data_IF_696516200499
#
_entry.id   IF_696516200499
#
_cell.length_a   1.000
_cell.length_b   1.000
_cell.length_c   1.000
_cell.angle_alpha   90.00
_cell.angle_beta   90.00
_cell.angle_gamma   90.00
#
_symmetry.space_group_name_H-M   'P 1'
#
loop_
_entity.id
_entity.type
_entity.pdbx_description
1 polymer ?
#
# COMPACT_ATOMS: atom_id res chain seq x y z
N UNK A 1 -30.02 -25.75 -23.18
CA UNK A 1 -29.84 -25.13 -21.50
C UNK A 1 -28.63 -25.33 -20.90
N UNK A 2 -27.94 -24.73 -21.03
CA UNK A 2 -27.94 -22.80 -20.17
C UNK A 2 -27.43 -21.80 -20.49
N UNK A 3 -27.66 -20.51 -20.86
CA UNK A 3 -26.94 -19.60 -20.74
C UNK A 3 -26.88 -18.31 -19.94
N UNK A 4 -25.72 -18.35 -18.77
CA UNK A 4 -25.76 -17.39 -17.89
C UNK A 4 -25.02 -16.07 -18.80
N UNK A 5 -26.57 -15.15 -19.05
CA UNK A 5 -25.68 -13.95 -18.90
C UNK A 5 -25.74 -13.15 -17.42
N UNK A 6 -24.34 -12.87 -16.86
CA UNK A 6 -24.51 -11.96 -15.66
C UNK A 6 -24.35 -10.55 -16.35
N UNK A 7 -25.31 -9.62 -16.54
CA UNK A 7 -25.38 -8.48 -16.74
C UNK A 7 -25.30 -8.00 -15.68
N UNK A 8 -24.09 -7.62 -14.90
CA UNK A 8 -23.87 -6.70 -14.13
C UNK A 8 -24.03 -4.89 -14.87
N UNK A 9 -25.02 -3.95 -14.28
CA UNK A 9 -25.26 -2.89 -14.26
C UNK A 9 -24.19 -1.93 -12.79
N UNK A 10 -23.42 -1.84 -13.22
CA UNK A 10 -22.67 -1.00 -12.16
C UNK A 10 -22.14 0.16 -12.78
N UNK A 11 -22.97 0.86 -12.48
CA UNK A 11 -21.97 2.39 -12.59
C UNK A 11 -21.62 3.08 -11.18
N UNK A 12 -20.44 3.16 -11.23
CA UNK A 12 -19.72 3.55 -9.58
C UNK A 12 -19.69 5.51 -10.03
N UNK A 13 -20.87 6.02 -9.55
CA UNK A 13 -20.63 7.86 -9.11
C UNK A 13 -20.84 7.40 -7.41
N UNK A 14 -20.00 7.41 -7.09
CA UNK A 14 -19.87 7.62 -5.36
C UNK A 14 -18.28 8.33 -4.93
N UNK A 15 -18.37 9.30 -4.51
CA UNK A 15 -16.65 10.06 -4.09
C UNK A 15 -16.64 8.96 -2.56
N UNK A 16 -15.55 7.62 -2.69
CA UNK A 16 -15.11 6.84 -1.36
C UNK A 16 -14.38 8.08 -0.69
N UNK A 17 -14.51 8.53 0.60
CA UNK A 17 -14.15 9.20 1.58
C UNK A 17 -14.11 7.91 2.41
N UNK A 18 -12.87 7.47 2.53
CA UNK A 18 -12.28 6.93 3.59
C UNK A 18 -12.01 7.44 4.77
N UNK A 19 -13.45 7.25 5.42
CA UNK A 19 -13.67 8.03 6.78
C UNK A 19 -12.21 6.65 7.91
N UNK A 20 -11.32 7.84 7.76
CA UNK A 20 -10.75 7.67 9.28
C UNK A 20 -11.24 7.50 10.10
N UNK A 21 -11.46 6.68 10.88
CA UNK A 21 -11.78 6.68 12.36
C UNK A 21 -10.92 6.90 13.02
N UNK A 22 -11.07 8.89 13.39
CA UNK A 22 -9.79 9.43 14.31
C UNK A 22 -9.89 8.30 15.36
N UNK A 23 -8.80 7.69 16.08
CA UNK A 23 -8.83 7.65 17.52
C UNK A 23 -8.99 9.09 18.08
N UNK A 24 -9.46 9.29 18.88
CA UNK A 24 -9.09 10.87 19.82
C UNK A 24 -8.94 9.90 20.89
N UNK A 25 -7.64 9.80 21.46
CA UNK A 25 -6.51 10.33 22.65
C UNK A 25 -6.72 11.68 23.01
N UNK A 26 -7.18 11.91 24.45
CA UNK A 26 -7.35 13.16 24.70
C UNK A 26 -5.65 13.06 26.00
N UNK A 27 -4.38 13.69 25.67
CA UNK A 27 -3.78 13.52 26.51
C UNK A 27 -3.09 14.85 26.22
N UNK A 28 -2.96 15.85 27.18
CA UNK A 28 -2.44 16.78 28.57
C UNK A 28 -0.97 16.45 29.12
N UNK A 29 -0.44 17.13 28.11
CA UNK A 29 0.67 17.60 28.60
C UNK A 29 1.62 19.01 28.21
N UNK A 30 2.37 19.73 29.72
CA UNK A 30 2.68 20.61 29.92
C UNK A 30 4.21 21.01 29.00
N UNK A 31 3.58 22.51 28.93
CA UNK A 31 4.76 23.60 28.23
C UNK A 31 5.71 23.12 29.26
N UNK A 32 7.18 23.12 27.86
CA UNK A 32 8.40 23.36 28.04
C UNK A 32 9.15 23.51 27.10
N UNK A 33 9.75 24.78 27.08
CA UNK A 33 10.32 25.61 26.22
C UNK A 33 11.49 24.22 25.17
N UNK A 34 11.63 25.66 23.91
CA UNK A 34 12.35 25.13 22.44
C UNK A 34 13.74 24.38 22.76
N UNK A 35 14.40 23.53 21.95
CA UNK A 35 14.52 23.59 20.62
C UNK A 35 14.50 23.35 19.62
N UNK A 36 14.56 23.38 17.97
CA UNK A 36 14.00 22.87 16.60
C UNK A 36 13.65 21.87 16.26
N UNK A 37 12.97 21.62 15.14
CA UNK A 37 12.22 20.76 14.40
C UNK A 37 13.55 19.79 13.92
N UNK A 38 13.27 18.11 13.81
CA UNK A 38 14.13 17.98 13.50
C UNK A 38 14.53 17.63 11.96
N UNK A 39 15.61 17.61 11.36
CA UNK A 39 15.81 17.80 9.83
C UNK A 39 14.77 16.46 8.97
N UNK A 40 14.82 15.12 9.88
CA UNK A 40 14.02 14.35 9.48
C UNK A 40 13.08 14.42 8.05
N UNK A 41 12.16 15.99 8.58
CA UNK A 41 10.62 15.73 7.46
C UNK A 41 11.25 15.88 5.83
N UNK A 42 12.41 16.83 5.92
CA UNK A 42 11.95 17.40 4.36
C UNK A 42 13.42 15.80 3.50
N UNK A 43 14.11 15.25 4.39
CA UNK A 43 14.69 13.99 3.27
C UNK A 43 13.19 13.08 2.99
N UNK A 44 12.81 12.46 3.58
CA UNK A 44 11.31 11.99 3.39
C UNK A 44 10.73 11.92 2.59
N UNK A 45 9.85 13.35 2.63
CA UNK A 45 9.40 14.33 1.45
C UNK A 45 9.80 14.42 0.04
N UNK A 46 11.07 13.90 -0.10
CA UNK A 46 11.98 13.82 -1.24
C UNK A 46 11.97 12.42 -1.66
N UNK A 47 12.35 11.17 -0.73
CA UNK A 47 12.36 10.18 -0.87
C UNK A 47 10.66 9.63 -1.21
N UNK A 48 10.05 10.38 -0.69
CA UNK A 48 8.36 10.01 -1.36
C UNK A 48 7.96 10.08 -2.89
N UNK A 49 8.18 11.56 -3.01
CA UNK A 49 7.89 12.02 -4.23
C UNK A 49 9.20 11.61 -5.41
N UNK A 50 10.23 11.10 -4.86
CA UNK A 50 11.50 10.74 -6.33
C UNK A 50 10.89 9.26 -6.29
N UNK A 51 10.57 8.33 -5.21
CA UNK A 51 9.77 7.06 -5.59
C UNK A 51 8.45 7.18 -6.47
N UNK A 52 7.40 8.31 -5.82
CA UNK A 52 5.77 8.18 -6.21
C UNK A 52 6.34 8.29 -8.32
N UNK A 53 7.13 9.37 -8.48
CA UNK A 53 7.63 9.90 -10.27
C UNK A 53 8.07 9.14 -10.60
N UNK A 54 8.56 8.28 -10.00
CA UNK A 54 9.74 6.87 -10.63
C UNK A 54 8.32 6.34 -11.35
N UNK A 55 7.77 5.34 -9.82
CA UNK A 55 7.32 4.28 -10.46
C UNK A 55 5.74 5.21 -11.37
N UNK A 56 5.49 5.99 -11.06
CA UNK A 56 4.57 7.09 -12.26
C UNK A 56 4.82 6.75 -13.74
N UNK A 57 6.23 7.18 -13.58
CA UNK A 57 6.72 7.22 -15.24
C UNK A 57 7.76 6.49 -15.72
N UNK A 58 7.82 5.52 -14.89
CA UNK A 58 9.13 4.41 -15.36
C UNK A 58 8.56 2.98 -15.26
N UNK A 59 8.05 2.91 -14.53
CA UNK A 59 7.44 1.68 -14.00
C UNK A 59 5.74 0.99 -15.46
N UNK A 60 6.82 0.43 -16.82
CA UNK A 60 5.82 0.18 -17.09
C UNK A 60 5.65 -1.45 -16.97
N UNK A 61 4.67 -2.48 -16.78
CA UNK A 61 4.23 -3.62 -16.90
C UNK A 61 5.42 -4.53 -17.24
N UNK A 62 6.23 -5.02 -15.86
CA UNK A 62 7.32 -6.02 -16.03
C UNK A 62 8.68 -4.88 -15.44
N UNK A 63 8.29 -3.59 -14.78
CA UNK A 63 9.53 -3.14 -14.55
C UNK A 63 10.40 -3.10 -13.72
N UNK A 64 9.36 -3.94 -12.80
CA UNK A 64 9.68 -4.26 -11.21
C UNK A 64 10.87 -5.13 -10.98
N UNK A 65 11.40 -5.86 -12.33
CA UNK A 65 12.59 -6.77 -12.38
C UNK A 65 13.99 -5.78 -12.38
N UNK A 66 14.07 -4.84 -13.39
CA UNK A 66 14.99 -3.62 -13.43
C UNK A 66 15.07 -2.93 -12.54
N UNK A 67 14.53 -2.72 -11.32
CA UNK A 67 14.96 -2.54 -9.81
C UNK A 67 15.57 -3.15 -8.71
N UNK A 68 15.43 -4.89 -9.64
CA UNK A 68 15.99 -5.40 -8.17
C UNK A 68 17.09 -5.33 -8.19
N UNK A 69 17.79 -5.04 -6.90
CA UNK A 69 18.86 -4.59 -6.18
C UNK A 69 19.71 -3.30 -7.00
N UNK A 70 19.12 -2.13 -7.30
CA UNK A 70 19.36 -1.07 -7.81
C UNK A 70 20.09 0.07 -6.04
N UNK A 71 21.11 -0.20 -5.53
CA UNK A 71 21.72 0.72 -4.82
C UNK A 71 20.87 1.99 -4.25
N UNK A 72 20.48 2.63 -5.34
CA UNK A 72 20.17 3.95 -4.83
C UNK A 72 18.95 3.45 -4.65
N UNK A 73 18.06 2.91 -5.50
CA UNK A 73 15.99 2.81 -5.11
C UNK A 73 16.13 2.05 -3.86
N UNK A 74 17.11 1.35 -3.73
CA UNK A 74 17.37 0.08 -2.52
C UNK A 74 17.16 1.28 -1.26
N UNK A 75 18.13 2.59 -0.90
CA UNK A 75 18.52 3.43 -0.22
C UNK A 75 17.13 4.55 0.35
N UNK A 76 16.51 4.82 -1.00
CA UNK A 76 15.19 5.53 -1.11
C UNK A 76 14.19 4.67 -0.68
N UNK A 77 13.90 3.99 -0.63
CA UNK A 77 12.78 2.83 0.21
C UNK A 77 13.58 2.85 1.74
N UNK A 78 14.62 2.71 2.08
CA UNK A 78 15.24 2.54 3.50
C UNK A 78 14.74 4.40 3.96
N UNK A 79 14.84 4.94 3.69
CA UNK A 79 14.25 6.69 3.90
C UNK A 79 12.92 6.67 4.39
N UNK A 80 11.70 5.62 3.66
CA UNK A 80 10.65 5.97 3.80
C UNK A 80 9.43 5.58 4.64
N UNK A 81 9.01 6.01 5.74
CA UNK A 81 8.44 5.25 6.76
C UNK A 81 6.75 4.59 5.88
N UNK A 82 6.41 3.65 7.21
CA UNK A 82 5.42 2.77 6.90
C UNK A 82 4.20 3.64 6.17
N UNK A 83 3.72 4.93 6.49
CA UNK A 83 2.64 5.88 6.12
C UNK A 83 2.96 6.19 4.63
N UNK A 84 4.46 6.68 4.52
CA UNK A 84 4.73 7.08 3.36
C UNK A 84 4.76 6.00 2.56
N UNK A 85 5.10 5.00 2.64
CA UNK A 85 4.61 3.57 1.96
C UNK A 85 3.18 2.86 1.41
N UNK A 86 1.96 3.26 2.62
CA UNK A 86 0.88 3.63 2.22
C UNK A 86 0.71 4.49 1.44
N UNK A 87 0.60 5.94 1.64
CA UNK A 87 0.22 6.96 0.65
C UNK A 87 0.99 6.35 -0.86
N UNK A 88 2.31 6.05 -0.84
CA UNK A 88 2.41 6.10 -2.33
C UNK A 88 1.69 4.86 -2.76
N UNK A 89 0.93 3.52 -2.02
CA UNK A 89 0.46 2.42 -2.57
C UNK A 89 -0.66 3.33 -2.67
N UNK A 90 -1.41 4.38 -1.94
CA UNK A 90 -2.72 4.85 -2.38
C UNK A 90 -2.58 5.51 -3.54
N UNK A 91 -1.85 6.59 -3.86
CA UNK A 91 -1.76 7.28 -5.23
C UNK A 91 -1.16 6.68 -6.34
N UNK A 92 -0.57 5.65 -5.91
CA UNK A 92 -0.44 4.84 -7.71
C UNK A 92 -1.61 4.03 -8.00
N UNK A 93 -2.58 3.43 -7.04
CA UNK A 93 -3.50 2.67 -7.07
C UNK A 93 -4.80 3.31 -7.81
N UNK A 94 -4.57 4.85 -7.79
CA UNK A 94 -5.73 5.42 -8.98
C UNK A 94 -5.01 5.93 -9.62
N UNK A 95 -4.06 6.12 -9.82
CA UNK A 95 -3.24 7.01 -11.20
C UNK A 95 -2.79 5.82 -12.01
N UNK A 96 -1.77 5.04 -11.66
CA UNK A 96 -1.24 3.66 -11.92
C UNK A 96 -1.24 2.45 -11.72
N UNK A 97 -2.62 1.90 -11.72
CA UNK A 97 -2.54 0.35 -10.79
C UNK A 97 -2.26 -0.72 -11.00
N UNK A 98 -1.25 -0.74 -12.01
CA UNK A 98 -0.33 -1.67 -12.80
C UNK A 98 1.15 -1.45 -11.58
N UNK A 99 1.89 0.19 -11.27
CA UNK A 99 3.07 0.20 -10.59
C UNK A 99 3.00 0.20 -9.14
N UNK A 100 1.37 0.43 -8.74
CA UNK A 100 0.70 -0.23 -7.34
C UNK A 100 0.76 -1.72 -7.06
N UNK A 101 0.93 -2.52 -7.76
CA UNK A 101 0.78 -3.54 -7.79
C UNK A 101 2.07 -4.28 -7.60
N UNK A 102 2.96 -3.33 -8.23
CA UNK A 102 4.70 -3.97 -8.83
C UNK A 102 5.35 -3.29 -7.40
N UNK A 103 5.00 -2.51 -7.13
CA UNK A 103 5.73 -1.72 -5.63
C UNK A 103 5.14 -2.29 -4.62
N UNK A 104 4.31 -2.43 -4.29
CA UNK A 104 3.87 -3.38 -3.28
C UNK A 104 4.54 -4.95 -3.04
N UNK A 105 4.18 -5.44 -4.31
CA UNK A 105 4.64 -6.66 -4.49
C UNK A 105 6.67 -6.85 -4.49
N UNK A 106 7.04 -5.45 -4.97
CA UNK A 106 8.71 -5.20 -4.56
C UNK A 106 9.61 -5.23 -3.30
N UNK A 107 8.14 -4.30 -2.39
CA UNK A 107 8.69 -3.86 -1.24
C UNK A 107 8.83 -5.70 -0.66
N UNK A 108 7.37 -6.51 -0.71
CA UNK A 108 7.42 -7.31 0.11
C UNK A 108 8.27 -8.72 -0.38
N UNK A 109 8.54 -8.72 -1.69
CA UNK A 109 9.15 -10.07 -2.19
C UNK A 109 10.66 -9.94 -2.17
N UNK A 110 11.41 -8.20 -2.61
CA UNK A 110 13.04 -7.99 -2.86
C UNK A 110 13.84 -7.20 -0.99
N UNK A 111 12.73 -6.36 -0.26
CA UNK A 111 13.05 -6.28 0.26
C UNK A 111 12.33 -6.37 1.93
N UNK A 112 11.61 -7.28 1.93
CA UNK A 112 11.09 -8.15 3.12
C UNK A 112 10.03 -7.23 3.81
N UNK A 113 9.43 -6.25 3.23
CA UNK A 113 8.56 -5.10 3.73
C UNK A 113 7.46 -5.71 4.18
N UNK A 114 6.98 -5.98 5.35
CA UNK A 114 5.06 -6.11 6.06
C UNK A 114 4.41 -4.68 5.56
N UNK A 115 3.65 -5.10 4.52
CA UNK A 115 3.13 -4.01 4.69
C UNK A 115 1.87 -4.03 5.66
N UNK A 116 1.16 -2.85 5.72
CA UNK A 116 0.16 -2.09 6.89
C UNK A 116 -1.05 -3.36 5.89
N UNK A 117 -2.07 -3.41 7.06
CA UNK A 117 -3.69 -3.74 6.94
C UNK A 117 -4.25 -3.08 5.16
N UNK A 118 -4.01 -1.17 5.81
CA UNK A 118 -4.58 -0.59 4.22
C UNK A 118 -3.70 -0.94 3.18
N UNK A 119 -2.94 -0.93 2.95
CA UNK A 119 -1.77 -1.54 2.08
C UNK A 119 -2.11 -2.26 1.54
N UNK A 120 -2.38 -3.50 2.11
CA UNK A 120 -3.33 -5.21 1.70
C UNK A 120 -4.53 -4.83 1.09
N UNK A 121 -5.67 -3.71 1.47
CA UNK A 121 -6.89 -3.61 1.17
C UNK A 121 -6.68 -2.95 -0.12
N UNK A 122 -6.13 -2.11 -0.34
CA UNK A 122 -5.79 -1.14 -1.53
C UNK A 122 -5.39 -2.27 -2.58
N UNK A 123 -4.59 -2.91 -2.27
CA UNK A 123 -3.95 -3.99 -3.51
C UNK A 123 -5.05 -4.89 -3.87
N UNK A 124 -5.70 -5.11 -2.74
CA UNK A 124 -7.11 -6.18 -2.98
C UNK A 124 -8.34 -5.42 -3.63
N UNK A 125 -8.40 -4.15 -3.68
CA UNK A 125 -9.37 -3.49 -4.44
C UNK A 125 -8.51 -3.34 -6.17
N UNK A 126 -7.29 -2.98 -6.29
CA UNK A 126 -6.91 -2.99 -7.48
C UNK A 126 -6.85 -4.41 -8.18
N UNK A 127 -7.02 -4.98 -8.01
CA UNK A 127 -6.84 -6.83 -8.18
C UNK A 127 -8.46 -7.51 -8.44
N UNK A 128 -9.27 -6.81 -7.32
CA UNK A 128 -10.85 -6.60 -7.90
C UNK A 128 -11.05 -6.02 -9.39
N UNK A 129 -10.75 -4.79 -8.97
CA UNK A 129 -10.68 -4.12 -10.30
C UNK A 129 -10.28 -4.40 -11.58
N UNK A 130 -9.42 -5.31 -11.98
CA UNK A 130 -8.86 -5.36 -12.45
C UNK A 130 -9.37 -7.15 -13.04
N UNK A 131 -10.13 -7.71 -12.40
CA UNK A 131 -10.88 -9.00 -12.58
C UNK A 131 -9.79 -9.93 -12.42
N UNK A 132 -8.50 -9.62 -11.67
CA UNK A 132 -7.50 -10.58 -11.45
C UNK A 132 -7.67 -11.65 -10.14
N UNK A 133 -8.74 -12.30 -10.27
CA UNK A 133 -9.84 -13.07 -8.90
C UNK A 133 -8.65 -14.27 -8.58
N UNK A 134 -7.58 -14.85 -9.40
CA UNK A 134 -6.63 -15.91 -8.88
C UNK A 134 -5.75 -15.42 -7.70
N UNK A 135 -5.46 -13.70 -8.30
CA UNK A 135 -4.48 -13.26 -7.44
C UNK A 135 -4.65 -12.84 -6.21
N UNK A 136 -6.04 -12.06 -6.35
CA UNK A 136 -6.86 -11.21 -5.22
C UNK A 136 -7.12 -12.67 -4.59
N UNK A 137 -7.75 -13.78 -4.66
CA UNK A 137 -7.89 -15.30 -3.40
C UNK A 137 -6.52 -15.41 -2.70
N UNK A 138 -5.56 -15.09 -3.26
CA UNK A 138 -3.89 -15.50 -2.72
C UNK A 138 -3.72 -14.74 -1.83
N UNK A 139 -3.96 -13.57 -2.44
CA UNK A 139 -3.47 -12.04 -1.04
C UNK A 139 -4.43 -12.24 -0.31
N UNK A 140 -5.63 -12.37 -0.39
CA UNK A 140 -6.62 -11.96 0.48
C UNK A 140 -6.17 -13.60 1.93
N UNK A 141 -5.91 -14.60 1.12
CA UNK A 141 -5.56 -15.87 1.94
C UNK A 141 -4.07 -15.88 2.44
N UNK A 142 -3.68 -14.82 2.18
CA UNK A 142 -1.97 -14.69 3.08
C UNK A 142 -1.94 -13.54 3.65
N UNK A 143 -3.31 -12.40 3.40
CA UNK A 143 -3.19 -11.34 4.93
C UNK A 143 -4.55 -12.09 6.05
N UNK A 144 -5.58 -13.21 5.26
CA UNK A 144 -6.25 -14.01 6.92
C UNK A 144 -5.02 -14.82 7.56
N UNK A 145 -4.01 -15.52 6.89
CA UNK A 145 -2.83 -16.17 7.66
C UNK A 145 -1.82 -15.21 8.64
N UNK A 146 -1.55 -14.38 7.90
CA UNK A 146 -0.74 -13.03 8.66
C UNK A 146 -1.20 -12.64 9.94
N UNK A 147 -2.54 -11.98 9.41
CA UNK A 147 -3.29 -11.41 10.65
C UNK A 147 -3.80 -12.60 12.23
N UNK A 148 -4.35 -13.76 11.42
CA UNK A 148 -5.10 -14.98 12.11
C UNK A 148 -4.22 -15.62 13.05
N UNK A 149 -2.82 -15.76 12.38
CA UNK A 149 -1.99 -16.45 13.19
C UNK A 149 -1.83 -16.37 14.61
N UNK A 150 -2.54 -16.82 15.57
CA UNK A 150 -2.42 -16.82 16.86
C UNK A 150 -4.03 -16.36 17.43
N UNK A 151 -4.87 -16.37 16.57
CA UNK A 151 -6.39 -16.06 16.92
C UNK A 151 -7.40 -16.91 17.54
N UNK A 152 -6.42 -18.62 17.23
CA UNK A 152 -7.29 -20.09 17.63
C UNK A 152 -6.48 -20.31 18.86
N UNK A 153 -5.62 -19.89 19.10
CA UNK A 153 -4.89 -20.52 20.30
C UNK A 153 -5.62 -19.66 21.71
N UNK A 154 -6.95 -19.46 21.95
CA UNK A 154 -7.69 -19.08 22.92
C UNK A 154 -8.89 -20.10 23.42
N UNK A 155 -8.86 -20.88 22.05
CA UNK A 155 -9.55 -21.86 22.07
C UNK A 155 -9.54 -23.06 22.74
N UNK A 156 -8.09 -23.74 22.92
CA UNK A 156 -7.49 -24.42 23.37
C UNK A 156 -7.42 -25.12 24.72
#
# INVERSE_FOLDING_TARGET
MLRLILKCPFKPQLPYSFLLLKSSFSAASLAVDHPEPPTTTTTTKTAFSKILTFFQTYCTKGSAKLLKGDPCIKNLIFELNELEIEGIVEELSVENPESALEFFFLLRNDYGFKHSRVSHIIVAHVLAKKQRFRALKFHLQNLVQEEGSGSASLLS
#
